data_IF_852074195437
#
_entry.id   IF_852074195437
#
_cell.length_a   1.000
_cell.length_b   1.000
_cell.length_c   1.000
_cell.angle_alpha   90.00
_cell.angle_beta   90.00
_cell.angle_gamma   90.00
#
_symmetry.space_group_name_H-M   'P 1'
#
loop_
_entity.id
_entity.type
_entity.pdbx_description
1 polymer ?
#
# COMPACT_ATOMS: atom_id res chain seq x y z
N UNK A 1 3.03 -12.93 50.24
CA UNK A 1 3.69 -13.61 49.77
C UNK A 1 3.15 -13.80 47.93
N UNK A 2 2.93 -14.87 48.20
CA UNK A 2 2.20 -15.66 46.64
C UNK A 2 1.14 -15.06 46.50
N UNK A 3 -0.12 -14.41 47.46
CA UNK A 3 -1.11 -13.32 46.55
C UNK A 3 -0.38 -12.23 46.25
N UNK A 4 0.55 -11.58 46.58
CA UNK A 4 1.27 -10.43 46.06
C UNK A 4 1.96 -10.62 44.88
N UNK A 5 2.94 -11.84 44.61
CA UNK A 5 3.21 -12.35 43.64
C UNK A 5 2.25 -12.32 42.45
N UNK A 6 0.80 -12.72 42.66
CA UNK A 6 -0.44 -13.28 41.89
C UNK A 6 -0.96 -12.04 40.98
N UNK A 7 -0.97 -11.06 42.12
CA UNK A 7 -1.36 -9.60 41.96
C UNK A 7 -0.04 -8.84 41.19
N UNK A 8 0.89 -8.91 41.36
CA UNK A 8 2.10 -8.62 40.35
C UNK A 8 1.74 -8.78 38.93
N UNK A 9 1.73 -10.04 38.78
CA UNK A 9 2.00 -11.06 37.57
C UNK A 9 0.33 -9.96 36.65
N UNK A 10 -0.49 -10.55 37.49
CA UNK A 10 -1.83 -9.92 37.19
C UNK A 10 -1.84 -8.13 37.07
N UNK A 11 -1.17 -6.97 37.49
CA UNK A 11 -1.25 -6.15 37.02
C UNK A 11 -0.20 -6.20 35.67
N UNK A 12 1.15 -6.38 35.89
CA UNK A 12 1.74 -6.87 34.39
C UNK A 12 1.21 -7.28 33.04
N UNK A 13 0.47 -8.20 33.47
CA UNK A 13 -0.35 -8.90 32.32
C UNK A 13 -1.46 -7.88 31.73
N UNK A 14 -1.99 -6.91 32.40
CA UNK A 14 -3.06 -6.09 32.13
C UNK A 14 -2.63 -4.61 31.30
N UNK A 15 -1.04 -4.91 31.75
CA UNK A 15 -0.18 -3.84 30.90
C UNK A 15 0.19 -4.09 29.52
N UNK A 16 0.23 -5.59 29.43
CA UNK A 16 0.76 -6.27 28.61
C UNK A 16 -0.36 -6.31 27.32
N UNK A 17 -1.15 -6.69 27.91
CA UNK A 17 -2.92 -6.52 26.96
C UNK A 17 -3.32 -5.10 26.23
N UNK A 18 -2.87 -4.35 27.21
CA UNK A 18 -3.33 -2.84 26.88
C UNK A 18 -1.90 -2.53 25.67
N UNK A 19 -0.88 -2.92 25.80
CA UNK A 19 -0.18 -2.25 25.01
C UNK A 19 -0.06 -3.44 23.92
N UNK A 20 -0.14 -4.79 23.79
CA UNK A 20 -1.08 -5.26 22.22
C UNK A 20 -1.91 -4.23 21.84
N UNK A 21 -3.36 -4.40 22.27
CA UNK A 21 -4.23 -3.24 21.47
C UNK A 21 -3.23 -2.27 20.88
N UNK A 22 -3.06 -1.76 21.62
CA UNK A 22 -2.26 -0.59 21.11
C UNK A 22 -1.55 -0.49 20.09
N UNK A 23 -0.63 -1.48 19.59
CA UNK A 23 0.16 -1.56 19.05
C UNK A 23 -0.42 -2.40 17.58
N UNK A 24 -1.88 -3.39 17.87
CA UNK A 24 -2.77 -3.84 16.92
C UNK A 24 -3.18 -2.76 15.94
N UNK A 25 -3.94 -1.32 16.75
CA UNK A 25 -4.70 -0.23 16.33
C UNK A 25 -3.24 0.50 15.56
N UNK A 26 -2.39 0.66 15.66
CA UNK A 26 -0.94 1.30 15.23
C UNK A 26 -1.00 0.85 13.90
N UNK A 27 -0.81 -0.86 14.03
CA UNK A 27 -0.60 -1.55 12.67
C UNK A 27 -1.70 -1.43 11.79
N UNK A 28 -3.04 -1.27 12.22
CA UNK A 28 -4.23 -1.12 11.57
C UNK A 28 -4.12 -0.21 10.58
N UNK A 29 -3.50 0.90 10.93
CA UNK A 29 -3.61 2.73 10.75
C UNK A 29 -2.55 2.32 9.54
N UNK A 30 -1.31 1.82 10.14
CA UNK A 30 -0.35 1.78 9.28
C UNK A 30 -0.80 1.12 8.13
N UNK A 31 -1.40 0.05 7.98
CA UNK A 31 -2.04 -1.18 6.81
C UNK A 31 -2.64 -0.13 5.72
N UNK A 32 -3.62 0.82 6.62
CA UNK A 32 -4.43 1.61 5.84
C UNK A 32 -3.84 2.68 5.27
N UNK A 33 -2.75 3.03 5.46
CA UNK A 33 -2.06 3.87 5.06
C UNK A 33 -0.92 3.48 3.54
N UNK A 34 -0.77 2.65 3.89
CA UNK A 34 -0.57 1.70 3.08
C UNK A 34 -0.83 1.53 1.60
N UNK A 35 -2.21 0.97 1.88
CA UNK A 35 -3.14 0.92 0.98
C UNK A 35 -3.57 1.75 -0.09
N UNK A 36 -3.18 2.87 0.68
CA UNK A 36 -3.83 5.05 0.20
C UNK A 36 -2.79 5.05 -0.57
N UNK A 37 -0.95 4.34 -0.08
CA UNK A 37 0.02 4.58 -0.82
C UNK A 37 0.48 4.06 -2.15
N UNK A 38 0.05 2.77 -1.90
CA UNK A 38 0.06 1.49 -2.90
C UNK A 38 -1.29 2.13 -4.21
N UNK A 39 -2.48 1.98 -3.88
CA UNK A 39 -3.20 2.89 -4.90
C UNK A 39 -2.91 4.13 -5.46
N UNK A 40 -2.62 5.09 -4.69
CA UNK A 40 -1.59 6.64 -5.37
C UNK A 40 -0.58 6.43 -6.25
N UNK A 41 -0.09 4.92 -6.41
CA UNK A 41 1.45 5.17 -6.67
C UNK A 41 1.07 3.78 -8.07
N UNK A 42 -0.13 3.13 -8.09
CA UNK A 42 -0.47 2.49 -9.60
C UNK A 42 -1.10 3.85 -10.27
N UNK A 43 -2.07 4.62 -9.62
CA UNK A 43 -2.59 5.36 -10.28
C UNK A 43 -1.47 6.77 -11.38
N UNK A 44 -0.51 6.73 -10.70
CA UNK A 44 0.97 7.66 -10.85
C UNK A 44 1.26 6.60 -11.97
N UNK A 45 1.27 5.16 -11.80
CA UNK A 45 2.66 4.43 -12.87
C UNK A 45 1.36 4.25 -14.15
N UNK A 46 0.18 4.48 -14.17
CA UNK A 46 -1.25 3.91 -15.34
C UNK A 46 -1.09 5.58 -16.38
N UNK A 47 -0.75 6.44 -15.26
CA UNK A 47 -0.52 7.93 -15.77
C UNK A 47 0.86 8.00 -16.87
N UNK A 48 1.64 7.64 -16.14
CA UNK A 48 2.92 7.27 -16.98
C UNK A 48 3.21 6.69 -18.39
N UNK A 49 2.56 5.42 -18.18
CA UNK A 49 2.32 4.57 -19.16
C UNK A 49 1.26 5.32 -20.27
N UNK A 50 0.16 5.56 -19.79
CA UNK A 50 -0.57 6.64 -20.58
C UNK A 50 -0.10 7.58 -21.42
N UNK A 51 0.85 8.38 -20.73
CA UNK A 51 1.74 9.26 -21.57
C UNK A 51 2.55 8.85 -22.34
N UNK A 52 3.65 7.75 -22.55
CA UNK A 52 4.40 7.68 -23.18
C UNK A 52 3.68 7.11 -24.79
N UNK A 53 4.55 7.77 -25.84
CA UNK A 53 3.84 7.94 -27.22
C UNK A 53 3.96 6.33 -27.48
N UNK A 54 3.21 5.76 -27.99
CA UNK A 54 2.80 4.62 -28.65
C UNK A 54 4.29 4.57 -29.42
N UNK A 55 5.00 3.98 -29.67
CA UNK A 55 6.28 3.56 -30.65
C UNK A 55 5.23 2.87 -32.00
N UNK A 56 4.28 3.14 -32.48
CA UNK A 56 3.13 2.95 -33.80
C UNK A 56 2.93 3.86 -33.92
N UNK A 57 4.27 4.63 -35.39
CA UNK A 57 3.64 5.23 -36.24
C UNK A 57 4.68 5.01 -36.71
N UNK A 58 6.03 4.40 -37.48
CA UNK A 58 6.77 4.45 -38.56
C UNK A 58 5.89 5.24 -39.77
N UNK A 59 6.24 6.54 -39.48
CA UNK A 59 5.93 6.95 -41.05
C UNK A 59 6.21 6.16 -42.57
N UNK A 60 6.79 5.14 -42.63
CA UNK A 60 7.38 4.77 -43.93
C UNK A 60 6.05 3.91 -44.09
N UNK A 61 4.75 3.87 -43.61
CA UNK A 61 3.47 2.75 -44.00
C UNK A 61 2.64 3.69 -44.79
N UNK A 62 3.20 5.08 -45.56
CA UNK A 62 2.16 5.45 -46.18
C UNK A 62 2.48 5.03 -47.84
N UNK A 63 2.00 4.03 -48.36
CA UNK A 63 1.72 3.29 -49.52
C UNK A 63 1.04 3.97 -50.20
N UNK A 64 1.65 4.98 -51.65
CA UNK A 64 1.17 5.92 -52.30
C UNK A 64 -0.02 5.30 -52.21
N UNK A 65 -1.53 6.65 -52.88
CA UNK A 65 -2.58 5.61 -53.66
C UNK A 65 -2.76 5.81 -55.12
N UNK A 66 -3.40 4.12 -55.78
CA UNK A 66 -3.35 4.10 -56.52
C UNK A 66 -3.89 4.85 -57.77
N UNK A 67 -3.17 5.74 -58.88
CA UNK A 67 -3.85 6.40 -59.38
C UNK A 67 -4.30 5.65 -60.82
N UNK A 68 -5.51 5.78 -61.06
CA UNK A 68 -6.08 4.70 -62.59
C UNK A 68 -5.91 5.60 -63.80
#
# INVERSE_FOLDING_TARGET
MLEEDIELLQTKLAFQEDTLEKLNMALADQQKQLDRLTFQLRHVTDRLRAMQPSDIATDSEETPPPHY
#
